data_IF_356046183372
#
_entry.id   IF_356046183372
#
_cell.length_a   1.000
_cell.length_b   1.000
_cell.length_c   1.000
_cell.angle_alpha   90.00
_cell.angle_beta   90.00
_cell.angle_gamma   90.00
#
_symmetry.space_group_name_H-M   'P 1'
#
loop_
_entity.id
_entity.type
_entity.pdbx_description
1 polymer ?
#
# COMPACT_ATOMS: atom_id res chain seq x y z
N UNK A 1 -5.81 -20.42 55.45
CA UNK A 1 -5.72 -19.06 55.37
C UNK A 1 -4.28 -18.99 54.19
N UNK A 2 -4.77 -18.13 53.45
CA UNK A 2 -4.03 -17.36 52.49
C UNK A 2 -2.71 -17.52 51.72
N UNK A 3 -2.77 -18.33 50.93
CA UNK A 3 -2.17 -18.41 49.39
C UNK A 3 -1.31 -17.02 49.41
N UNK A 4 0.10 -16.97 48.74
CA UNK A 4 0.27 -16.15 48.01
C UNK A 4 1.39 -16.82 47.66
N UNK A 5 1.46 -17.45 45.98
CA UNK A 5 2.26 -17.43 45.25
C UNK A 5 2.89 -16.01 44.43
N UNK A 6 4.21 -15.72 44.37
CA UNK A 6 4.58 -14.58 43.90
C UNK A 6 5.35 -15.03 42.44
N UNK A 7 4.28 -14.57 41.35
CA UNK A 7 4.30 -14.59 40.04
C UNK A 7 5.68 -13.84 39.64
N UNK A 8 6.39 -14.15 39.20
CA UNK A 8 7.72 -13.32 38.72
C UNK A 8 7.31 -12.98 37.41
N UNK A 9 6.48 -11.44 37.33
CA UNK A 9 6.62 -11.47 35.62
C UNK A 9 8.11 -11.06 35.06
N UNK A 10 7.87 -11.72 34.07
CA UNK A 10 8.68 -11.32 33.03
C UNK A 10 8.42 -10.64 31.90
N UNK A 11 8.46 -9.12 32.51
CA UNK A 11 8.77 -8.27 31.49
C UNK A 11 10.11 -7.97 30.67
N UNK A 12 9.84 -8.37 29.24
CA UNK A 12 10.93 -8.21 28.19
C UNK A 12 11.76 -6.74 28.74
N UNK A 13 12.80 -6.12 29.43
CA UNK A 13 13.38 -5.40 30.02
C UNK A 13 14.04 -4.73 28.10
N UNK A 14 13.23 -4.24 27.62
CA UNK A 14 13.53 -3.50 26.28
C UNK A 14 12.98 -2.37 25.61
N UNK A 15 12.65 -1.50 27.19
CA UNK A 15 12.38 -0.12 27.14
C UNK A 15 13.24 0.66 27.18
N UNK A 16 14.41 0.79 26.46
CA UNK A 16 15.44 1.59 26.64
C UNK A 16 15.28 3.21 25.67
N UNK A 17 14.86 4.11 26.28
CA UNK A 17 15.71 4.96 26.34
C UNK A 17 15.10 5.69 25.21
N UNK A 18 13.80 5.97 24.81
CA UNK A 18 13.67 6.81 23.53
C UNK A 18 13.87 8.47 24.32
N UNK A 19 15.02 8.94 24.67
CA UNK A 19 15.02 10.38 24.78
C UNK A 19 13.95 11.35 24.15
N UNK A 20 12.72 11.71 24.13
CA UNK A 20 11.78 11.77 23.84
C UNK A 20 10.12 12.16 24.37
N UNK A 21 9.91 12.44 25.39
CA UNK A 21 8.93 12.84 26.46
C UNK A 21 9.69 14.19 27.05
N UNK A 22 9.67 15.45 26.25
CA UNK A 22 10.05 16.20 26.94
C UNK A 22 9.19 16.82 28.39
N UNK A 23 9.56 16.18 29.02
CA UNK A 23 8.74 16.75 30.47
C UNK A 23 7.16 17.16 31.15
N UNK A 24 6.16 17.09 30.18
CA UNK A 24 5.07 17.38 30.40
C UNK A 24 4.06 16.00 29.36
N UNK A 25 4.24 14.75 30.20
CA UNK A 25 3.70 13.87 29.52
C UNK A 25 2.12 13.72 30.50
N UNK A 26 1.15 14.10 30.04
CA UNK A 26 0.30 14.46 30.35
C UNK A 26 -1.37 15.47 30.00
N UNK A 27 -0.94 16.23 29.20
CA UNK A 27 -1.77 17.55 28.74
C UNK A 27 -2.53 16.71 27.23
N UNK A 28 -2.06 15.87 26.91
CA UNK A 28 -2.60 15.44 25.37
C UNK A 28 -3.29 14.91 25.07
N UNK A 29 -4.61 15.28 24.67
CA UNK A 29 -6.46 14.34 24.51
C UNK A 29 -5.97 13.67 23.20
N UNK A 30 -4.78 13.18 22.40
CA UNK A 30 -5.13 12.27 21.51
C UNK A 30 -5.52 13.55 20.23
N UNK A 31 -5.64 14.66 20.01
CA UNK A 31 -6.00 15.26 18.86
C UNK A 31 -7.16 14.88 17.59
N UNK A 32 -7.86 14.09 17.87
CA UNK A 32 -8.35 12.71 17.24
C UNK A 32 -7.44 11.69 16.59
N UNK A 33 -6.48 11.49 16.79
CA UNK A 33 -5.56 10.33 16.62
C UNK A 33 -6.65 9.09 16.96
N UNK A 34 -6.33 8.36 15.66
CA UNK A 34 -7.09 7.28 16.54
C UNK A 34 -5.60 5.68 16.26
N UNK A 35 -5.98 4.60 17.51
CA UNK A 35 -5.09 3.42 17.24
C UNK A 35 -6.16 2.28 16.95
N UNK A 36 -6.08 1.68 16.25
CA UNK A 36 -6.42 0.48 16.30
C UNK A 36 -5.50 -0.98 16.87
N UNK A 37 -5.61 -1.66 17.73
CA UNK A 37 -4.75 -2.85 17.97
C UNK A 37 -5.55 -4.38 17.40
N UNK A 38 -4.49 -4.96 17.47
CA UNK A 38 -5.10 -6.43 16.84
C UNK A 38 -4.95 -7.52 18.07
N UNK A 39 -5.54 -8.47 18.20
CA UNK A 39 -5.55 -9.64 19.08
C UNK A 39 -3.98 -10.15 19.23
N UNK A 40 -3.36 -10.25 17.93
CA UNK A 40 -1.78 -10.33 18.19
C UNK A 40 -0.68 -9.34 18.98
N UNK A 41 -1.11 -8.37 19.64
CA UNK A 41 -0.62 -7.26 19.66
C UNK A 41 0.39 -6.20 18.60
N UNK A 42 -0.49 -6.12 17.34
CA UNK A 42 -0.26 -5.11 16.69
C UNK A 42 -0.59 -4.28 16.67
N UNK A 43 -0.19 -3.42 16.42
CA UNK A 43 -0.96 -1.78 16.22
C UNK A 43 -0.87 -0.44 15.08
N UNK A 44 -1.89 0.20 14.92
CA UNK A 44 -2.29 0.75 14.11
C UNK A 44 -2.56 1.87 14.08
N UNK A 45 -1.67 3.16 14.12
CA UNK A 45 -2.26 4.51 15.15
C UNK A 45 -2.03 5.56 13.49
N UNK A 46 -3.49 5.79 13.18
CA UNK A 46 -3.87 6.80 12.59
C UNK A 46 -3.79 8.40 13.26
N UNK A 47 -2.98 8.98 12.46
CA UNK A 47 -3.02 10.18 12.87
C UNK A 47 -3.71 11.47 12.32
N UNK A 48 -4.11 12.51 13.00
CA UNK A 48 -4.90 13.57 12.81
C UNK A 48 -4.26 14.14 11.13
N UNK A 49 -3.34 14.30 11.30
CA UNK A 49 -2.61 14.77 10.25
C UNK A 49 -2.50 14.37 8.38
N UNK A 50 -3.52 13.08 8.86
CA UNK A 50 -3.05 12.09 7.76
C UNK A 50 -1.98 11.14 7.53
N UNK A 51 -1.07 11.14 8.82
CA UNK A 51 -0.27 9.89 8.84
C UNK A 51 -0.61 9.15 8.98
N UNK A 52 0.20 7.34 8.94
CA UNK A 52 -0.14 6.66 9.59
C UNK A 52 1.09 5.82 10.33
N UNK A 53 0.94 5.40 11.70
CA UNK A 53 2.41 4.97 11.95
C UNK A 53 1.56 3.26 12.58
N UNK A 54 2.23 1.74 11.90
CA UNK A 54 2.18 0.76 12.25
C UNK A 54 3.12 -0.32 12.51
N UNK A 55 2.71 -0.56 13.90
CA UNK A 55 3.66 -1.38 14.58
C UNK A 55 3.06 -2.71 14.14
N UNK A 56 3.87 -3.85 13.49
CA UNK A 56 3.14 -4.80 12.67
C UNK A 56 4.14 -5.99 13.72
N UNK A 57 3.88 -7.28 13.38
CA UNK A 57 5.08 -8.53 13.66
C UNK A 57 6.37 -8.78 12.83
N UNK A 58 6.19 -7.69 11.67
CA UNK A 58 7.59 -7.62 10.31
C UNK A 58 8.02 -6.40 10.53
N UNK A 59 7.56 -5.30 11.41
CA UNK A 59 8.31 -4.02 11.36
C UNK A 59 7.29 -2.90 11.86
N UNK A 60 7.98 -1.75 11.86
CA UNK A 60 7.30 -0.47 11.66
C UNK A 60 7.17 -0.17 10.04
N UNK A 61 6.00 0.20 10.10
CA UNK A 61 5.41 0.62 8.69
C UNK A 61 4.74 2.08 8.94
N UNK A 62 5.34 3.28 8.36
CA UNK A 62 4.77 4.37 7.93
C UNK A 62 3.88 4.98 6.73
N UNK A 63 3.05 5.79 6.79
CA UNK A 63 2.77 6.23 5.49
C UNK A 63 1.90 7.58 5.59
N UNK A 64 0.73 7.16 4.86
CA UNK A 64 -0.43 8.32 4.69
C UNK A 64 -1.52 7.28 4.33
N UNK A 65 -2.43 8.21 5.02
CA UNK A 65 -3.83 7.31 4.63
C UNK A 65 -5.34 8.42 4.52
N UNK A 66 -6.08 8.34 3.72
CA UNK A 66 -7.64 8.78 3.61
C UNK A 66 -8.74 7.93 4.43
N UNK A 67 -9.10 8.88 4.94
CA UNK A 67 -10.79 8.35 5.21
C UNK A 67 -11.96 8.56 4.07
N UNK A 68 -12.57 8.02 3.35
CA UNK A 68 -13.58 7.77 2.80
C UNK A 68 -14.37 7.32 3.11
N UNK A 69 -14.73 6.36 2.57
CA UNK A 69 -15.63 5.23 3.24
C UNK A 69 -14.77 3.39 3.99
N UNK A 70 -13.72 3.96 3.50
CA UNK A 70 -12.56 3.09 4.57
C UNK A 70 -11.93 3.94 4.34
N UNK A 71 -10.68 3.29 5.32
CA UNK A 71 -9.84 4.03 5.91
C UNK A 71 -8.68 3.25 4.57
N UNK A 72 -8.12 4.57 3.51
CA UNK A 72 -6.74 3.48 2.57
C UNK A 72 -5.44 3.78 3.60
N UNK A 73 -4.65 3.26 3.38
CA UNK A 73 -3.15 3.50 3.58
C UNK A 73 -2.40 3.15 2.25
N UNK A 74 -1.52 3.96 2.38
CA UNK A 74 -0.40 3.96 1.22
C UNK A 74 1.19 4.26 1.71
N UNK A 75 1.95 3.53 0.74
CA UNK A 75 3.59 3.82 1.05
C UNK A 75 3.62 5.46 -0.05
N UNK A 76 3.69 6.46 1.03
CA UNK A 76 4.58 7.82 -0.29
C UNK A 76 5.19 7.51 -0.74
N UNK A 77 6.26 6.96 -0.97
CA UNK A 77 7.52 6.65 -1.70
C UNK A 77 7.31 6.38 -2.87
N UNK A 78 6.63 5.58 -2.97
CA UNK A 78 5.70 3.88 -4.21
C UNK A 78 4.28 4.43 -4.48
N UNK A 79 3.62 4.84 -3.61
CA UNK A 79 2.04 4.95 -3.69
C UNK A 79 1.68 3.60 -3.28
N UNK A 80 2.11 2.49 -3.25
CA UNK A 80 1.67 1.52 -2.88
C UNK A 80 0.89 1.28 -1.89
N UNK A 81 -0.25 0.65 -2.23
CA UNK A 81 -1.29 0.30 -1.03
C UNK A 81 -0.46 -0.67 0.19
N UNK A 82 -0.16 -0.21 1.47
CA UNK A 82 0.09 -0.74 2.58
C UNK A 82 -1.36 -1.63 3.71
N UNK A 83 -2.38 -0.77 3.47
CA UNK A 83 -3.70 -1.62 3.99
C UNK A 83 -4.78 -0.85 3.50
N UNK A 84 -5.85 -1.54 3.76
CA UNK A 84 -7.19 -0.57 3.62
C UNK A 84 -8.01 -1.23 5.32
N UNK A 85 -9.05 -0.06 6.21
CA UNK A 85 -9.52 -0.76 6.63
C UNK A 85 -11.17 -0.48 6.90
N UNK A 86 -12.22 -1.63 6.76
CA UNK A 86 -13.44 -1.75 6.70
C UNK A 86 -13.91 -1.45 8.27
N UNK A 87 -13.87 -0.33 8.61
CA UNK A 87 -14.38 0.19 10.21
C UNK A 87 -16.19 -0.31 10.44
N UNK A 88 -16.28 -0.54 11.42
CA UNK A 88 -17.50 -0.80 11.77
C UNK A 88 -18.17 0.45 13.08
N UNK A 89 -19.21 0.33 13.00
CA UNK A 89 -19.94 1.19 13.66
C UNK A 89 -19.45 1.16 15.24
N UNK A 90 -19.12 -0.08 15.37
CA UNK A 90 -18.48 -0.89 16.88
C UNK A 90 -17.02 -0.42 17.28
N UNK A 91 -16.59 -0.12 16.19
CA UNK A 91 -15.12 0.34 16.59
C UNK A 91 -13.98 -0.98 16.25
N UNK A 92 -14.92 -1.85 15.52
CA UNK A 92 -14.11 -3.13 14.89
C UNK A 92 -13.76 -2.82 13.62
N UNK A 93 -12.87 -3.17 13.12
CA UNK A 93 -11.94 -3.25 11.67
C UNK A 93 -11.63 -4.47 11.13
N UNK A 94 -11.44 -4.41 10.00
CA UNK A 94 -11.56 -5.66 8.92
C UNK A 94 -10.14 -5.16 8.16
N UNK A 95 -8.74 -6.21 7.89
CA UNK A 95 -7.91 -5.63 6.82
C UNK A 95 -7.89 -7.04 5.62
N UNK A 96 -7.79 -6.91 4.43
CA UNK A 96 -7.42 -8.24 4.08
C UNK A 96 -5.83 -8.04 3.93
N UNK A 97 -4.85 -7.10 4.00
CA UNK A 97 -3.85 -6.91 4.10
C UNK A 97 -3.29 -7.19 5.38
N UNK A 98 -3.34 -6.98 6.61
CA UNK A 98 -3.03 -7.53 7.94
C UNK A 98 -4.18 -8.28 9.00
N UNK A 99 -5.04 -9.05 8.29
CA UNK A 99 -5.72 -9.60 8.98
C UNK A 99 -7.14 -9.23 9.61
N UNK A 100 -8.14 -10.45 9.97
CA UNK A 100 -8.97 -9.85 11.13
C UNK A 100 -8.53 -9.26 12.48
N UNK A 101 -9.31 -9.38 13.24
CA UNK A 101 -9.43 -8.55 14.73
C UNK A 101 -8.35 -7.78 15.36
N UNK A 102 -9.08 -6.67 14.46
CA UNK A 102 -8.75 -5.22 14.75
C UNK A 102 -9.51 -4.73 15.61
N UNK A 103 -9.38 -3.55 16.54
CA UNK A 103 -10.64 -3.08 17.20
C UNK A 103 -10.11 -1.70 17.65
N UNK A 104 -10.65 -0.58 18.15
CA UNK A 104 -10.24 1.16 18.24
C UNK A 104 -9.50 0.56 19.89
N UNK A 105 -8.60 1.06 20.37
CA UNK A 105 -8.11 1.04 21.45
C UNK A 105 -8.63 2.24 22.48
N UNK A 106 -9.00 2.37 23.32
CA UNK A 106 -8.68 3.38 24.48
C UNK A 106 -7.13 3.65 25.05
N UNK A 107 -6.87 4.80 24.79
CA UNK A 107 -5.06 4.71 24.98
C UNK A 107 -5.17 5.12 26.31
N UNK A 108 -4.49 5.09 26.97
CA UNK A 108 -4.32 5.88 28.69
C UNK A 108 -3.26 7.10 27.86
N UNK A 109 -2.92 8.04 29.26
CA UNK A 109 -2.40 9.28 28.60
C UNK A 109 -1.05 8.94 28.71
N UNK A 110 -0.31 8.11 28.99
CA UNK A 110 1.26 7.83 28.60
C UNK A 110 1.18 8.15 26.76
N UNK A 111 0.25 6.47 26.68
CA UNK A 111 -0.15 5.45 25.16
C UNK A 111 -0.34 6.67 24.33
N UNK A 112 -1.44 8.01 24.91
CA UNK A 112 -2.08 9.34 23.94
C UNK A 112 -0.75 10.14 23.66
N UNK A 113 0.31 10.39 24.88
CA UNK A 113 1.73 11.32 24.37
C UNK A 113 2.72 10.54 23.63
N UNK A 114 2.80 8.99 23.42
CA UNK A 114 3.77 8.42 22.53
C UNK A 114 3.22 8.08 21.24
N UNK A 115 1.61 8.16 20.81
CA UNK A 115 0.97 8.53 19.91
C UNK A 115 1.14 10.08 19.11
N UNK A 116 1.30 11.16 19.76
CA UNK A 116 1.24 12.08 19.56
C UNK A 116 2.69 12.61 18.88
N UNK A 117 3.77 12.12 19.48
CA UNK A 117 5.24 12.38 19.36
C UNK A 117 4.97 11.21 17.85
N UNK A 118 4.54 10.04 18.02
CA UNK A 118 5.31 9.48 16.78
C UNK A 118 4.50 10.37 15.08
N UNK A 119 3.09 10.50 15.38
CA UNK A 119 2.49 11.36 14.90
C UNK A 119 3.32 12.64 13.86
N UNK A 120 3.92 13.10 14.82
CA UNK A 120 4.30 14.81 14.82
C UNK A 120 6.06 14.53 14.21
N UNK A 121 6.71 13.24 14.49
CA UNK A 121 8.11 12.77 13.83
C UNK A 121 7.21 12.49 12.16
N UNK A 122 6.06 12.31 11.93
CA UNK A 122 5.84 11.57 10.63
C UNK A 122 6.03 12.98 9.71
N UNK A 123 5.62 14.22 10.55
CA UNK A 123 6.12 15.32 9.38
C UNK A 123 7.40 15.21 9.43
N UNK A 124 8.65 15.10 9.72
CA UNK A 124 9.61 15.11 9.39
C UNK A 124 10.30 14.34 8.66
N UNK A 125 9.17 13.39 8.15
CA UNK A 125 10.44 12.54 6.82
C UNK A 125 10.43 13.32 5.96
N UNK A 126 11.30 12.90 4.95
CA UNK A 126 11.62 13.20 3.98
C UNK A 126 10.59 13.23 2.81
N UNK A 127 9.69 12.20 2.99
CA UNK A 127 8.42 12.16 1.62
C UNK A 127 7.24 12.81 2.48
N UNK A 128 7.68 13.68 3.29
CA UNK A 128 5.94 14.32 3.81
C UNK A 128 5.94 15.31 3.14
N UNK A 129 6.71 16.24 2.72
CA UNK A 129 6.80 17.65 2.16
C UNK A 129 6.24 17.25 0.31
N UNK A 130 6.59 15.99 -0.23
CA UNK A 130 6.57 15.38 -1.28
C UNK A 130 4.80 15.69 -1.69
N UNK A 131 4.76 16.04 -2.74
CA UNK A 131 3.57 16.09 -2.94
C UNK A 131 2.34 15.02 -2.77
N UNK A 132 1.85 14.71 -1.75
CA UNK A 132 0.91 13.60 -1.86
C UNK A 132 -0.36 13.73 -2.35
N UNK A 133 -0.23 14.62 -3.12
CA UNK A 133 -1.38 15.02 -3.80
C UNK A 133 -1.25 14.58 -5.47
N UNK A 134 -0.03 14.04 -5.69
CA UNK A 134 0.25 14.07 -6.78
C UNK A 134 -0.11 12.97 -7.24
N UNK A 135 -1.52 12.76 -8.19
CA UNK A 135 -2.30 11.56 -8.77
C UNK A 135 -1.34 10.36 -9.58
N UNK A 136 -0.33 10.55 -9.22
CA UNK A 136 0.56 9.93 -9.91
C UNK A 136 1.78 8.99 -9.01
N UNK A 137 2.64 7.93 -9.53
CA UNK A 137 3.58 7.34 -8.75
C UNK A 137 4.39 7.88 -9.03
N UNK A 138 5.52 8.40 -7.76
CA UNK A 138 6.84 9.06 -7.72
C UNK A 138 7.79 8.71 -8.47
N UNK A 139 7.90 7.29 -8.81
CA UNK A 139 8.61 6.52 -9.89
C UNK A 139 7.98 6.20 -10.82
N UNK A 140 8.45 5.85 -11.80
CA UNK A 140 8.16 5.12 -12.98
C UNK A 140 8.01 3.48 -12.74
N UNK A 141 6.78 2.81 -13.17
CA UNK A 141 6.63 1.33 -12.44
C UNK A 141 5.93 0.95 -13.74
N UNK A 142 7.06 -0.40 -13.72
CA UNK A 142 6.02 -1.48 -14.66
C UNK A 142 5.81 -2.65 -14.53
N UNK A 143 4.82 -3.15 -15.02
CA UNK A 143 3.90 -4.01 -14.66
C UNK A 143 3.30 -5.11 -15.68
N UNK A 144 3.64 -6.55 -15.71
CA UNK A 144 3.58 -7.52 -16.82
C UNK A 144 1.80 -8.39 -16.34
N UNK A 145 1.09 -8.78 -16.99
CA UNK A 145 0.22 -9.79 -17.00
C UNK A 145 0.36 -10.97 -18.02
N UNK A 146 -0.03 -12.39 -18.26
CA UNK A 146 -0.30 -13.09 -18.78
C UNK A 146 -1.28 -13.04 -19.59
N UNK A 147 -1.35 -12.99 -21.23
CA UNK A 147 -2.31 -12.63 -21.77
C UNK A 147 -3.49 -13.39 -21.48
N UNK A 148 -4.91 -12.62 -22.05
CA UNK A 148 -6.24 -13.41 -21.53
C UNK A 148 -6.09 -14.13 -22.55
N UNK A 149 -7.00 -15.58 -22.05
CA UNK A 149 -6.76 -17.09 -22.48
C UNK A 149 -5.93 -18.05 -22.41
N UNK A 150 -5.17 -17.76 -21.31
CA UNK A 150 -4.04 -18.59 -20.67
C UNK A 150 -4.15 -18.53 -19.60
N UNK A 151 -3.63 -19.53 -18.84
CA UNK A 151 -3.11 -19.65 -17.34
C UNK A 151 -2.29 -19.41 -16.81
N UNK A 152 -1.23 -19.35 -17.54
CA UNK A 152 0.24 -18.81 -17.42
C UNK A 152 0.77 -18.01 -18.68
N UNK A 153 1.89 -17.08 -18.72
CA UNK A 153 2.79 -17.41 -19.55
C UNK A 153 3.78 -18.78 -20.07
N UNK A 154 4.04 -19.55 -19.41
CA UNK A 154 3.86 -20.67 -20.25
C UNK A 154 3.28 -21.81 -21.21
N UNK A 155 2.47 -21.73 -20.50
CA UNK A 155 0.90 -22.25 -21.47
C UNK A 155 0.90 -21.43 -22.74
N UNK A 156 1.12 -20.25 -23.16
CA UNK A 156 0.96 -19.47 -24.02
C UNK A 156 1.96 -19.90 -24.81
N UNK A 157 3.33 -20.00 -24.33
CA UNK A 157 4.46 -20.86 -25.38
C UNK A 157 4.41 -22.04 -25.51
N UNK A 158 4.06 -22.86 -24.96
CA UNK A 158 3.72 -24.02 -25.29
C UNK A 158 3.01 -23.90 -26.55
N UNK A 159 1.31 -23.71 -26.59
CA UNK A 159 0.41 -23.32 -27.52
C UNK A 159 1.31 -22.57 -28.33
N UNK A 160 2.09 -21.73 -29.01
CA UNK A 160 3.09 -21.20 -29.79
C UNK A 160 3.99 -22.09 -30.44
N UNK A 161 4.49 -23.05 -29.64
CA UNK A 161 5.21 -24.46 -29.98
C UNK A 161 4.62 -25.22 -30.65
N UNK A 162 3.52 -25.27 -30.36
CA UNK A 162 2.30 -25.92 -31.38
C UNK A 162 2.20 -25.68 -32.42
N UNK A 163 1.98 -24.14 -32.36
CA UNK A 163 1.36 -23.85 -33.76
C UNK A 163 0.00 -22.97 -33.30
N UNK A 164 -0.73 -23.26 -32.38
CA UNK A 164 -1.72 -23.16 -32.10
C UNK A 164 -2.17 -21.19 -31.61
N UNK A 165 -0.47 -20.87 -31.63
CA UNK A 165 -1.00 -19.24 -31.30
C UNK A 165 -0.18 -18.80 -32.00
N UNK A 166 0.23 -17.42 -32.73
CA UNK A 166 1.05 -16.98 -33.87
C UNK A 166 2.64 -16.81 -32.52
N UNK A 167 3.46 -17.53 -33.07
CA UNK A 167 4.93 -17.11 -32.93
C UNK A 167 5.29 -15.63 -32.23
N UNK A 168 4.69 -14.76 -33.30
CA UNK A 168 4.90 -12.97 -33.02
C UNK A 168 4.27 -12.31 -32.37
N UNK A 169 3.13 -13.56 -31.85
CA UNK A 169 2.50 -12.45 -30.83
C UNK A 169 3.08 -12.57 -29.33
N UNK A 170 2.21 -11.72 -28.18
CA UNK A 170 3.22 -11.52 -27.27
C UNK A 170 2.54 -12.67 -26.17
N UNK A 171 2.86 -12.93 -25.12
CA UNK A 171 2.43 -13.92 -24.33
C UNK A 171 2.39 -13.14 -22.90
N UNK A 172 2.28 -11.85 -22.58
CA UNK A 172 2.32 -10.94 -21.34
C UNK A 172 1.94 -9.45 -22.13
N UNK A 173 1.38 -8.80 -21.61
CA UNK A 173 0.53 -7.74 -21.57
C UNK A 173 1.42 -6.48 -20.75
N UNK A 174 1.73 -5.60 -21.06
CA UNK A 174 2.49 -4.94 -20.40
C UNK A 174 2.44 -3.01 -20.05
N UNK A 175 2.43 -2.76 -18.96
CA UNK A 175 1.77 -1.82 -18.21
C UNK A 175 2.71 -0.98 -17.62
N UNK A 176 3.25 0.42 -18.67
CA UNK A 176 4.31 1.04 -17.31
C UNK A 176 4.17 2.52 -17.32
N UNK A 177 3.50 2.78 -16.27
CA UNK A 177 3.02 3.80 -15.63
C UNK A 177 4.14 5.04 -14.86
N UNK A 178 4.14 6.20 -15.81
CA UNK A 178 5.46 7.04 -16.19
C UNK A 178 5.24 8.33 -14.75
N UNK A 179 6.44 8.74 -13.89
CA UNK A 179 5.98 9.70 -12.85
C UNK A 179 5.19 11.19 -13.09
N UNK A 180 5.05 11.26 -14.42
CA UNK A 180 4.44 12.46 -14.83
C UNK A 180 2.83 12.13 -15.33
N UNK A 181 2.35 11.00 -15.00
CA UNK A 181 1.00 10.12 -15.44
C UNK A 181 0.32 10.04 -16.51
N UNK A 182 1.52 9.73 -17.72
CA UNK A 182 1.42 8.72 -18.73
C UNK A 182 1.79 7.30 -18.25
N UNK A 183 0.78 6.76 -19.29
CA UNK A 183 0.49 5.39 -19.16
C UNK A 183 1.06 5.15 -20.60
N UNK A 184 2.11 3.55 -20.78
CA UNK A 184 2.11 3.11 -21.84
C UNK A 184 1.66 1.78 -21.47
N UNK A 185 0.71 1.09 -22.75
CA UNK A 185 0.56 0.04 -22.91
C UNK A 185 0.70 -1.24 -23.45
N UNK A 186 1.42 -1.93 -23.52
CA UNK A 186 1.60 -3.05 -25.05
C UNK A 186 0.50 -4.14 -24.87
N UNK A 187 0.46 -4.57 -25.81
CA UNK A 187 -0.92 -5.48 -26.12
C UNK A 187 -0.58 -6.51 -26.79
N UNK A 188 0.71 -6.60 -27.30
CA UNK A 188 1.84 -7.48 -28.71
C UNK A 188 1.54 -7.09 -29.93
N UNK A 189 0.27 -6.62 -30.21
CA UNK A 189 -0.28 -5.77 -31.54
C UNK A 189 0.06 -4.43 -31.55
N UNK A 190 -0.26 -3.77 -30.71
CA UNK A 190 -0.19 -2.55 -30.75
C UNK A 190 0.70 -1.75 -29.18
N UNK A 191 0.93 -0.63 -28.96
CA UNK A 191 1.35 -0.31 -28.66
C UNK A 191 0.61 1.36 -28.31
N UNK A 192 0.13 1.41 -27.29
CA UNK A 192 -0.70 2.59 -27.04
C UNK A 192 -0.41 3.54 -25.56
N UNK A 193 -1.00 4.84 -25.94
CA UNK A 193 -0.52 5.58 -24.78
C UNK A 193 -1.92 6.06 -24.24
N UNK A 194 -2.04 6.03 -22.73
CA UNK A 194 -3.19 6.67 -22.02
C UNK A 194 -2.21 7.44 -20.84
N UNK A 195 -3.46 8.11 -20.15
CA UNK A 195 -2.90 8.62 -19.12
C UNK A 195 -3.57 7.97 -17.71
N UNK A 196 -2.72 8.05 -16.62
CA UNK A 196 -3.10 7.22 -15.30
C UNK A 196 -3.41 8.43 -14.16
N UNK A 197 -4.21 7.78 -13.39
CA UNK A 197 -4.22 8.74 -11.75
C UNK A 197 -3.80 7.10 -10.94
N UNK A 198 -3.01 7.44 -9.78
CA UNK A 198 -2.44 6.44 -8.47
C UNK A 198 -2.98 7.52 -7.54
N UNK A 199 -3.89 6.76 -6.19
CA UNK A 199 -3.94 7.34 -5.31
C UNK A 199 -4.06 6.56 -4.24
N UNK A 200 -3.59 6.56 -2.97
CA UNK A 200 -4.23 5.03 -1.72
C UNK A 200 -3.87 4.16 -2.57
N UNK A 201 -2.97 3.34 -3.32
CA UNK A 201 -2.88 2.05 -3.97
C UNK A 201 -3.78 1.96 -4.72
N UNK A 202 -4.69 2.61 -5.40
CA UNK A 202 -5.49 2.51 -6.72
C UNK A 202 -5.25 2.73 -7.51
N UNK A 203 -4.75 2.68 -8.72
CA UNK A 203 -4.46 3.10 -9.90
C UNK A 203 -5.58 2.48 -11.41
N UNK A 204 -5.75 4.19 -11.80
CA UNK A 204 -7.05 4.00 -12.69
C UNK A 204 -6.24 4.48 -14.33
N UNK A 205 -6.32 3.77 -15.30
CA UNK A 205 -5.51 4.12 -16.89
C UNK A 205 -6.87 4.42 -17.42
N UNK A 206 -6.97 5.38 -17.94
CA UNK A 206 -7.94 6.11 -19.47
C UNK A 206 -6.75 6.03 -20.64
N UNK A 207 -7.24 5.59 -21.80
CA UNK A 207 -7.04 5.58 -22.80
C UNK A 207 -6.94 7.22 -22.78
N UNK A 208 -5.88 7.56 -24.33
CA UNK A 208 -6.03 8.72 -24.91
C UNK A 208 -5.97 8.37 -26.12
N UNK A 209 -6.83 9.48 -26.90
CA UNK A 209 -6.95 9.22 -28.66
C UNK A 209 -7.43 8.09 -29.10
N UNK A 210 -6.59 7.41 -30.02
CA UNK A 210 -6.92 6.49 -30.75
C UNK A 210 -5.98 5.06 -30.16
N UNK A 211 -6.34 5.05 -28.77
CA UNK A 211 -5.35 3.99 -27.77
C UNK A 211 -6.16 2.33 -28.16
N UNK A 212 -5.96 1.51 -28.06
CA UNK A 212 -6.56 -0.10 -28.50
C UNK A 212 -6.77 -0.69 -27.14
N UNK A 213 -6.68 0.08 -26.08
CA UNK A 213 -7.49 -0.65 -24.79
C UNK A 213 -8.72 -0.01 -24.11
N UNK A 214 -9.28 -0.39 -23.56
CA UNK A 214 -10.41 0.02 -22.61
C UNK A 214 -9.97 0.73 -21.28
N UNK A 215 -10.58 1.60 -20.64
CA UNK A 215 -10.20 2.30 -19.07
C UNK A 215 -10.33 1.14 -18.68
N UNK A 216 -9.28 0.56 -17.24
CA UNK A 216 -9.43 0.27 -16.21
C UNK A 216 -8.81 0.39 -14.88
N UNK A 217 -9.20 0.18 -13.65
CA UNK A 217 -9.06 0.25 -12.36
C UNK A 217 -8.20 -0.94 -11.64
N UNK A 218 -7.66 -0.58 -11.08
CA UNK A 218 -7.19 -2.22 -10.01
C UNK A 218 -5.99 -1.38 -8.90
N UNK A 219 -6.09 -2.02 -8.15
CA UNK A 219 -5.38 -1.92 -6.90
C UNK A 219 -3.79 -2.45 -6.60
N UNK A 220 -2.83 -1.78 -6.42
CA UNK A 220 -1.39 -2.00 -6.29
C UNK A 220 -0.99 -2.15 -5.13
N UNK A 221 -0.39 -3.01 -4.92
CA UNK A 221 -0.12 -3.24 -3.30
C UNK A 221 1.47 -3.72 -3.14
N UNK A 222 1.77 -2.77 -1.77
CA UNK A 222 3.20 -3.36 -1.29
C UNK A 222 4.02 -4.63 -2.12
N UNK A 223 2.98 -5.53 -2.53
CA UNK A 223 3.53 -7.16 -2.94
C UNK A 223 4.03 -7.32 -4.07
N UNK A 224 4.28 -5.65 -4.90
CA UNK A 224 4.68 -5.52 -6.27
C UNK A 224 3.18 -6.22 -7.04
N UNK A 225 2.15 -5.71 -6.83
CA UNK A 225 0.67 -6.65 -7.30
C UNK A 225 -0.42 -5.12 -7.52
N UNK A 226 -0.83 -5.19 -9.09
CA UNK A 226 -1.78 -4.50 -9.34
C UNK A 226 -2.99 -5.51 -9.69
N UNK A 227 -4.19 -5.23 -8.58
CA UNK A 227 -5.22 -6.19 -9.11
C UNK A 227 -6.44 -5.66 -10.11
N UNK A 228 -6.87 -6.10 -11.14
CA UNK A 228 -7.45 -5.45 -11.55
C UNK A 228 -9.28 -6.45 -11.55
N UNK A 229 -10.37 -6.17 -11.62
CA UNK A 229 -11.30 -6.57 -12.24
C UNK A 229 -10.84 -8.52 -13.10
N UNK A 230 -10.47 -8.11 -14.12
CA UNK A 230 -10.04 -9.38 -14.97
C UNK A 230 -8.79 -9.67 -14.61
N UNK A 231 -7.77 -9.78 -13.99
CA UNK A 231 -6.32 -9.63 -14.37
C UNK A 231 -5.60 -9.35 -12.92
N UNK A 232 -4.43 -10.43 -12.83
CA UNK A 232 -3.49 -9.45 -11.65
C UNK A 232 -1.93 -9.74 -12.75
N UNK A 233 -1.61 -7.97 -12.17
CA UNK A 233 -0.50 -7.34 -13.14
C UNK A 233 0.69 -7.76 -11.92
N UNK A 234 1.79 -8.14 -12.26
CA UNK A 234 3.03 -8.57 -11.53
C UNK A 234 4.13 -7.23 -11.78
N UNK A 235 4.65 -6.65 -11.12
CA UNK A 235 5.79 -5.71 -11.10
C UNK A 235 6.75 -6.14 -11.30
N UNK A 236 7.42 -5.46 -12.17
CA UNK A 236 8.41 -5.85 -12.61
C UNK A 236 9.83 -4.73 -12.62
N UNK A 237 10.57 -5.20 -13.17
CA UNK A 237 11.92 -4.20 -13.20
C UNK A 237 11.75 -3.39 -14.14
N UNK A 238 11.40 -1.96 -14.39
CA UNK A 238 11.42 -1.05 -16.03
C UNK A 238 12.22 -1.53 -16.70
N UNK A 239 13.45 -2.29 -16.12
CA UNK A 239 14.50 -2.55 -17.72
C UNK A 239 14.10 -4.01 -18.34
N UNK A 240 13.43 -4.40 -18.12
CA UNK A 240 12.47 -5.68 -18.76
C UNK A 240 11.52 -5.60 -19.27
N UNK A 241 11.08 -4.14 -19.19
CA UNK A 241 10.03 -3.43 -20.59
C UNK A 241 10.47 -3.45 -21.46
N UNK A 242 9.53 -3.92 -22.42
CA UNK A 242 10.10 -3.36 -24.29
C UNK A 242 10.21 -2.16 -24.16
N UNK A 243 9.47 -1.33 -23.79
CA UNK A 243 9.33 0.06 -23.54
C UNK A 243 9.98 0.63 -22.11
N UNK A 244 11.09 0.03 -21.54
CA UNK A 244 11.27 1.36 -20.32
C UNK A 244 11.66 2.09 -20.51
N UNK A 245 12.50 2.51 -21.57
CA UNK A 245 13.31 4.15 -21.56
C UNK A 245 11.83 5.52 -21.71
N UNK A 246 11.01 4.75 -22.67
CA UNK A 246 9.55 5.93 -22.46
C UNK A 246 9.39 6.73 -21.34
N UNK A 247 9.68 6.38 -20.43
CA UNK A 247 9.66 7.73 -18.95
C UNK A 247 10.29 8.54 -19.02
N UNK A 248 11.85 7.78 -19.82
CA UNK A 248 12.81 8.87 -18.96
C UNK A 248 13.30 9.85 -19.86
#
# INVERSE_FOLDING_TARGET
MRTLLAALALLPASLTLLTGCPMTCGDWDGRGDTTYRSDKGEAVTLCANGGFAAMLNTGIVEGRYEYTEEIRASNPETGARVFSFATSPDGTATSPELGAGWSLAVLDQIELDHANIQCTDLETRAWWGAAFETAYLPKATAFKKTVAGFSSTDACFEAQAAGEYPESALCEDELLACPDGRAIVNQGQSISTGAYSAQFGALTVTPVGSAFFNSFSGVFSTKGTLTTVDAVWRQVPVSEMSNGAACQ
#
